data_IF_544052276537
#
_entry.id   IF_544052276537
#
_cell.length_a   1.000
_cell.length_b   1.000
_cell.length_c   1.000
_cell.angle_alpha   90.00
_cell.angle_beta   90.00
_cell.angle_gamma   90.00
#
_symmetry.space_group_name_H-M   'P 1'
#
loop_
_entity.id
_entity.type
_entity.pdbx_description
1 polymer ?
#
# COMPACT_ATOMS: atom_id res chain seq x y z
N UNK A 1 11.58 -4.80 -19.07
CA UNK A 1 11.27 -3.57 -19.33
C UNK A 1 11.45 -2.66 -18.39
N UNK A 2 11.77 -1.79 -17.90
CA UNK A 2 11.55 -0.72 -16.83
C UNK A 2 10.24 0.13 -17.38
N UNK A 3 9.00 0.02 -17.00
CA UNK A 3 8.13 1.70 -17.31
C UNK A 3 8.53 2.81 -17.09
N UNK A 4 8.67 3.05 -18.32
CA UNK A 4 9.34 4.70 -17.80
C UNK A 4 8.38 5.47 -16.72
N UNK A 5 9.16 6.09 -15.73
CA UNK A 5 8.33 7.40 -14.78
C UNK A 5 6.97 8.07 -15.23
N UNK A 6 7.21 8.48 -16.94
CA UNK A 6 6.40 8.61 -17.95
C UNK A 6 4.83 7.81 -17.78
N UNK A 7 4.87 6.95 -17.66
CA UNK A 7 3.63 5.66 -18.75
C UNK A 7 2.58 6.44 -17.29
N UNK A 8 2.94 6.63 -15.89
CA UNK A 8 2.14 6.05 -15.12
C UNK A 8 1.42 7.52 -15.37
N UNK A 9 2.40 8.48 -15.33
CA UNK A 9 2.11 10.20 -15.18
C UNK A 9 1.40 10.16 -16.24
N UNK A 10 1.55 9.79 -18.00
CA UNK A 10 0.86 9.99 -18.99
C UNK A 10 -0.45 9.54 -18.21
N UNK A 11 -0.74 7.93 -18.18
CA UNK A 11 -1.84 7.36 -17.82
C UNK A 11 -2.87 8.41 -16.61
N UNK A 12 -2.41 8.94 -15.85
CA UNK A 12 -2.60 9.47 -14.63
C UNK A 12 -3.53 10.92 -15.25
N UNK A 13 -2.96 11.83 -15.86
CA UNK A 13 -3.25 12.14 -16.92
C UNK A 13 -4.37 12.54 -17.62
N UNK A 14 -4.58 11.83 -18.21
CA UNK A 14 -5.10 11.03 -19.43
C UNK A 14 -6.51 10.97 -18.61
N UNK A 15 -6.47 10.44 -17.38
CA UNK A 15 -7.86 10.11 -16.75
C UNK A 15 -7.96 11.16 -16.03
N UNK A 16 -7.45 12.11 -16.29
CA UNK A 16 -7.90 13.76 -15.40
C UNK A 16 -7.07 13.90 -14.19
N UNK A 17 -6.54 12.69 -13.52
CA UNK A 17 -5.69 12.86 -12.38
C UNK A 17 -4.51 13.80 -12.24
N UNK A 18 -3.94 14.35 -11.42
CA UNK A 18 -3.11 15.77 -11.03
C UNK A 18 -1.68 14.63 -10.22
N UNK A 19 -2.30 13.78 -9.60
CA UNK A 19 -1.09 12.73 -8.42
C UNK A 19 -1.12 11.66 -8.79
N UNK A 20 0.24 11.13 -9.67
CA UNK A 20 0.44 9.66 -10.34
C UNK A 20 0.63 9.30 -8.99
N UNK A 21 0.49 8.00 -8.49
CA UNK A 21 0.61 6.72 -7.32
C UNK A 21 1.72 5.66 -8.08
N UNK A 22 2.90 5.52 -7.58
CA UNK A 22 4.03 4.81 -8.55
C UNK A 22 4.64 3.93 -7.21
N UNK A 23 4.52 4.18 -6.26
CA UNK A 23 4.63 3.62 -5.04
C UNK A 23 3.42 3.61 -3.89
N UNK A 24 3.11 2.58 -2.81
CA UNK A 24 2.57 1.26 -1.94
C UNK A 24 2.72 1.10 -0.60
N UNK A 25 2.58 1.69 0.32
CA UNK A 25 2.79 0.88 1.58
C UNK A 25 1.54 0.24 1.92
N UNK A 26 1.51 -1.30 1.82
CA UNK A 26 0.54 -1.85 2.62
C UNK A 26 0.90 -2.13 4.35
N UNK A 27 -0.20 -1.11 4.73
CA UNK A 27 -0.21 -1.32 6.13
C UNK A 27 -0.91 -2.07 6.92
N UNK A 28 -0.79 -3.61 6.40
CA UNK A 28 -1.97 -5.11 6.56
C UNK A 28 -1.26 -6.08 6.53
N UNK A 29 -1.63 -7.06 6.68
CA UNK A 29 -1.10 -8.56 6.43
C UNK A 29 -1.56 -9.75 5.80
N UNK A 30 -1.70 -10.90 5.80
CA UNK A 30 -2.54 -11.97 5.37
C UNK A 30 -3.10 -11.63 4.32
N UNK A 31 -4.47 -11.94 3.84
CA UNK A 31 -5.06 -12.19 3.08
C UNK A 31 -5.63 -10.43 2.81
N UNK A 32 -5.04 -9.88 3.42
CA UNK A 32 -5.97 -8.11 2.90
C UNK A 32 -4.87 -8.07 1.91
N UNK A 33 -3.55 -7.98 2.86
CA UNK A 33 -2.62 -7.73 2.02
C UNK A 33 -2.24 -8.25 0.16
N UNK A 34 -2.47 -9.82 0.24
CA UNK A 34 -2.44 -10.60 -0.53
C UNK A 34 -3.29 -10.27 -1.69
N UNK A 35 -4.59 -10.15 -1.51
CA UNK A 35 -5.46 -9.67 -2.13
C UNK A 35 -5.28 -8.68 -2.66
N UNK A 36 -5.00 -7.19 -1.94
CA UNK A 36 -4.81 -6.32 -2.91
C UNK A 36 -3.40 -6.04 -3.57
N UNK A 37 -2.31 -6.38 -3.23
CA UNK A 37 -1.30 -6.62 -4.18
C UNK A 37 -1.34 -7.65 -5.25
N UNK A 38 -2.36 -8.87 -5.49
CA UNK A 38 -2.65 -9.27 -6.55
C UNK A 38 -3.27 -8.82 -7.41
N UNK A 39 -4.35 -8.25 -6.93
CA UNK A 39 -5.19 -7.36 -7.35
C UNK A 39 -4.57 -5.43 -8.72
N UNK A 40 -3.40 -5.53 -8.23
CA UNK A 40 -2.51 -4.15 -8.23
C UNK A 40 -1.85 -4.61 -9.36
N UNK A 41 -1.18 -6.22 -8.95
CA UNK A 41 -0.19 -6.47 -10.22
C UNK A 41 -1.29 -6.87 -11.51
N UNK A 42 -2.27 -7.45 -11.41
CA UNK A 42 -3.18 -7.99 -12.52
C UNK A 42 -3.26 -7.03 -13.14
N UNK A 43 -4.29 -5.57 -12.39
CA UNK A 43 -4.38 -4.56 -13.29
C UNK A 43 -3.35 -4.20 -13.90
N UNK A 44 -2.16 -3.65 -13.29
CA UNK A 44 -0.57 -3.21 -13.87
C UNK A 44 -0.42 -4.04 -15.06
N UNK A 45 -0.27 -5.58 -14.99
CA UNK A 45 0.09 -6.25 -15.83
C UNK A 45 -0.79 -5.63 -17.59
N UNK A 46 -2.27 -5.40 -16.95
CA UNK A 46 -3.34 -5.27 -18.08
C UNK A 46 -3.10 -3.75 -18.72
N UNK A 47 -2.81 -2.93 -18.29
CA UNK A 47 -2.50 -1.43 -18.46
C UNK A 47 -1.40 -1.01 -18.83
N UNK A 48 -0.14 -1.60 -18.31
CA UNK A 48 1.12 -1.58 -18.35
C UNK A 48 1.87 -2.10 -19.39
N UNK A 49 1.58 -2.96 -19.13
CA UNK A 49 2.52 -4.43 -19.59
C UNK A 49 2.98 -5.30 -18.74
N UNK A 50 3.05 -4.52 -17.84
CA UNK A 50 4.28 -5.20 -16.68
C UNK A 50 3.04 -5.14 -15.40
N UNK A 51 3.50 -6.31 -14.37
CA UNK A 51 3.41 -6.44 -12.91
C UNK A 51 3.51 -5.25 -12.06
N UNK A 52 4.86 -4.86 -12.66
CA UNK A 52 5.96 -3.65 -11.80
C UNK A 52 6.23 -2.30 -12.05
N UNK A 53 4.47 -2.46 -12.94
CA UNK A 53 3.92 -0.68 -12.68
C UNK A 53 4.33 0.10 -11.61
N UNK A 54 3.60 -0.59 -10.39
CA UNK A 54 3.50 0.06 -8.92
C UNK A 54 4.52 -0.47 -8.07
N UNK A 55 5.26 -0.05 -7.49
CA UNK A 55 6.13 -0.25 -6.20
C UNK A 55 5.13 -1.07 -4.99
N UNK A 56 5.12 -2.01 -4.15
CA UNK A 56 4.44 -2.55 -3.29
C UNK A 56 5.53 -2.65 -2.25
N UNK A 57 4.99 -1.94 -1.16
CA UNK A 57 6.00 -1.72 0.43
C UNK A 57 5.21 -3.01 0.93
N UNK A 58 5.31 -3.83 2.15
CA UNK A 58 5.21 -4.44 2.74
C UNK A 58 5.05 -4.18 4.29
N UNK A 59 4.85 -4.09 5.58
CA UNK A 59 4.64 -4.05 6.66
C UNK A 59 5.11 -5.67 7.34
N UNK A 60 6.11 -6.23 7.78
CA UNK A 60 6.18 -7.50 8.18
C UNK A 60 6.74 -7.77 9.27
N UNK A 61 6.09 -8.41 10.56
CA UNK A 61 6.73 -9.03 12.07
C UNK A 61 7.33 -9.87 11.50
N UNK A 62 7.53 -10.42 12.68
CA UNK A 62 8.77 -11.32 12.69
C UNK A 62 7.83 -12.81 13.05
N UNK A 63 6.60 -12.62 13.07
CA UNK A 63 5.52 -13.91 13.03
C UNK A 63 5.68 -14.06 11.44
N UNK A 64 4.47 -12.94 10.57
CA UNK A 64 4.77 -12.87 9.33
C UNK A 64 6.25 -13.77 8.53
N UNK A 65 7.69 -13.52 8.86
CA UNK A 65 8.75 -14.08 8.57
C UNK A 65 9.12 -14.93 8.60
N UNK A 66 8.69 -15.41 10.00
CA UNK A 66 8.96 -16.95 10.44
C UNK A 66 7.63 -18.00 9.93
N UNK A 67 6.62 -17.12 9.28
CA UNK A 67 5.64 -18.17 8.61
C UNK A 67 5.52 -17.89 7.24
N UNK A 68 6.52 -17.36 6.88
CA UNK A 68 6.76 -17.38 5.22
C UNK A 68 5.44 -16.70 4.69
N UNK A 69 4.63 -15.44 5.16
CA UNK A 69 3.77 -15.12 5.03
C UNK A 69 3.56 -14.41 3.74
N UNK A 70 2.86 -14.58 2.75
CA UNK A 70 2.90 -14.61 1.37
C UNK A 70 2.68 -13.35 0.89
N UNK A 71 1.96 -12.46 1.63
CA UNK A 71 2.33 -10.98 1.18
C UNK A 71 3.72 -10.77 1.23
N UNK A 72 4.44 -10.55 1.90
CA UNK A 72 5.57 -10.22 2.25
C UNK A 72 6.57 -10.95 0.68
N UNK A 73 6.24 -12.09 0.35
CA UNK A 73 6.74 -12.56 -1.05
C UNK A 73 6.41 -11.77 -2.17
N UNK A 74 4.96 -11.83 -2.01
CA UNK A 74 4.63 -10.68 -3.26
C UNK A 74 5.03 -9.25 -3.77
N UNK A 75 5.49 -8.30 -2.39
CA UNK A 75 5.91 -7.35 -1.92
C UNK A 75 7.22 -7.07 -2.65
N UNK A 76 7.77 -5.90 -3.48
CA UNK A 76 9.16 -5.82 -3.87
C UNK A 76 10.17 -5.44 -2.94
N UNK A 77 9.82 -5.18 -1.81
CA UNK A 77 10.51 -4.63 -0.84
C UNK A 77 9.31 -4.84 0.96
N UNK A 78 9.81 -4.93 1.70
CA UNK A 78 8.94 -5.03 3.11
C UNK A 78 10.21 -4.38 3.85
N UNK A 79 9.44 -3.74 5.44
CA UNK A 79 10.43 -3.36 6.38
C UNK A 79 9.87 -4.37 7.64
N UNK A 80 10.89 -4.40 8.07
CA UNK A 80 10.36 -5.47 9.40
C UNK A 80 9.86 -4.31 10.36
N UNK A 81 9.09 -4.53 11.25
CA UNK A 81 7.90 -4.07 11.86
C UNK A 81 7.87 -4.81 13.24
N UNK A 82 7.74 -4.00 14.44
CA UNK A 82 7.72 -4.80 15.77
C UNK A 82 6.96 -6.24 15.81
N UNK A 83 6.94 -6.81 16.20
CA UNK A 83 5.98 -8.17 16.80
C UNK A 83 4.83 -8.01 17.63
N UNK A 84 4.13 -9.09 17.84
CA UNK A 84 3.24 -9.19 18.71
C UNK A 84 1.83 -8.69 18.37
N UNK A 85 0.91 -8.23 19.58
CA UNK A 85 -0.35 -7.68 19.04
C UNK A 85 -0.24 -6.22 17.96
N UNK A 86 -1.63 -6.34 17.00
CA UNK A 86 -1.65 -5.50 16.26
C UNK A 86 -1.59 -4.03 16.84
N UNK A 87 -1.30 -3.40 17.98
CA UNK A 87 -1.42 -2.44 18.45
C UNK A 87 0.45 -1.88 18.17
N UNK A 88 1.11 -2.84 17.90
CA UNK A 88 2.78 -2.34 17.92
C UNK A 88 3.33 -2.13 16.60
N UNK A 89 2.36 -2.81 15.70
CA UNK A 89 2.40 -2.68 14.36
C UNK A 89 1.43 -1.84 13.16
N UNK A 90 0.64 -2.62 12.72
CA UNK A 90 -0.61 -2.32 11.89
C UNK A 90 -1.25 -2.02 11.83
N UNK A 91 -1.65 -1.53 13.08
CA UNK A 91 -2.61 -0.94 13.98
C UNK A 91 -2.16 0.51 14.83
N UNK A 92 -0.65 0.65 14.41
CA UNK A 92 -0.26 1.73 14.92
C UNK A 92 0.30 2.79 13.93
N UNK A 93 -0.76 3.96 14.04
CA UNK A 93 -1.33 4.80 13.45
C UNK A 93 0.26 5.34 12.98
N UNK A 94 1.00 5.96 14.37
CA UNK A 94 2.48 6.89 14.28
C UNK A 94 3.48 5.92 13.70
N UNK A 95 3.78 4.43 13.81
CA UNK A 95 4.76 4.08 13.33
C UNK A 95 4.44 4.08 11.55
N UNK A 96 3.04 3.74 11.44
CA UNK A 96 2.51 3.32 9.90
C UNK A 96 2.98 4.51 8.87
N UNK A 97 2.77 5.76 9.63
CA UNK A 97 3.36 7.68 9.26
C UNK A 97 4.72 7.57 9.67
N UNK A 98 5.42 7.19 10.17
CA UNK A 98 7.12 6.88 9.90
C UNK A 98 7.50 6.13 9.01
N UNK A 99 7.03 4.90 9.09
CA UNK A 99 7.23 4.41 7.33
C UNK A 99 6.66 4.87 6.38
N UNK A 100 5.56 5.25 6.18
CA UNK A 100 5.54 5.78 4.93
C UNK A 100 6.53 7.16 4.42
N UNK A 101 6.69 7.93 5.64
CA UNK A 101 8.15 8.93 5.54
C UNK A 101 9.54 8.24 4.76
N UNK A 102 9.84 7.23 5.67
CA UNK A 102 10.71 6.45 5.54
C UNK A 102 11.23 6.27 3.60
N UNK A 103 10.02 5.57 3.80
CA UNK A 103 10.14 5.25 2.27
C UNK A 103 9.31 6.01 1.48
N UNK A 104 9.29 7.20 1.28
CA UNK A 104 8.56 7.73 0.57
C UNK A 104 7.89 7.35 -0.46
N UNK A 105 6.74 6.51 0.10
CA UNK A 105 5.38 6.16 -0.71
C UNK A 105 5.10 7.36 -1.53
N UNK A 106 4.41 6.95 -2.79
CA UNK A 106 2.96 7.70 -3.01
C UNK A 106 1.95 7.80 -2.26
N UNK A 107 1.40 6.36 -1.60
CA UNK A 107 -0.11 6.19 -0.55
C UNK A 107 0.48 5.36 0.11
N UNK A 108 -0.69 5.05 0.96
CA UNK A 108 -1.09 3.95 1.98
C UNK A 108 -2.06 3.23 1.79
N UNK A 109 -2.32 2.03 1.97
CA UNK A 109 -3.34 1.11 1.89
C UNK A 109 -3.85 0.00 2.99
N UNK A 110 -4.14 0.60 4.13
CA UNK A 110 -4.30 -0.22 5.38
C UNK A 110 -5.72 -1.14 5.35
N UNK A 111 -6.11 -1.18 4.13
CA UNK A 111 -7.18 -2.36 3.59
C UNK A 111 -8.27 -2.19 4.59
N UNK A 112 -8.44 -3.75 5.68
CA UNK A 112 -9.67 -3.57 6.57
C UNK A 112 -9.40 -4.28 7.81
N UNK A 113 -9.31 -4.10 8.93
CA UNK A 113 -8.95 -4.23 10.11
C UNK A 113 -7.73 -3.79 10.61
N UNK A 114 -7.15 -3.37 11.77
CA UNK A 114 -6.03 -2.98 12.30
C UNK A 114 -6.19 -1.27 12.26
N UNK A 115 -5.49 -0.46 11.50
CA UNK A 115 -5.73 0.74 11.35
C UNK A 115 -7.00 1.57 10.39
N UNK A 116 -7.14 0.47 9.51
CA UNK A 116 -8.47 1.01 8.60
C UNK A 116 -9.63 1.91 8.77
N UNK A 117 -9.79 1.57 10.49
CA UNK A 117 -11.33 2.52 10.44
C UNK A 117 -10.62 3.30 11.54
N UNK A 118 -9.02 3.63 12.28
CA UNK A 118 -8.87 4.73 12.85
C UNK A 118 -8.76 5.77 12.49
N UNK A 119 -9.79 6.90 12.64
CA UNK A 119 -9.69 8.16 12.41
C UNK A 119 -8.67 9.12 12.64
N UNK A 120 -7.30 8.61 13.22
CA UNK A 120 -6.22 9.47 13.49
C UNK A 120 -5.56 9.09 12.11
N UNK A 121 -5.75 8.40 11.08
CA UNK A 121 -4.48 7.58 10.09
C UNK A 121 -4.50 8.39 9.03
N UNK A 122 -6.12 8.65 8.26
CA UNK A 122 -6.39 9.91 7.18
C UNK A 122 -5.32 11.56 8.10
N UNK A 123 -6.05 12.05 9.22
CA UNK A 123 -5.28 13.08 9.32
C UNK A 123 -3.72 13.20 10.08
N UNK A 124 -3.47 12.33 10.20
CA UNK A 124 -1.64 12.05 10.31
C UNK A 124 -1.22 11.52 8.99
N UNK A 125 -2.08 11.37 7.78
CA UNK A 125 -1.51 11.28 6.77
C UNK A 125 -0.98 12.25 6.01
N UNK A 126 -2.61 13.33 6.36
CA UNK A 126 -2.45 14.68 5.09
C UNK A 126 -1.17 15.35 5.67
N UNK A 127 -0.90 15.36 6.73
CA UNK A 127 0.56 15.61 6.73
C UNK A 127 1.23 15.60 6.33
N UNK A 128 1.34 14.76 5.56
CA UNK A 128 2.60 14.10 4.70
C UNK A 128 2.33 14.70 3.39
N UNK A 129 3.16 15.26 2.70
CA UNK A 129 3.59 16.14 1.26
C UNK A 129 3.12 14.97 0.30
N UNK A 130 2.22 15.33 -0.62
CA UNK A 130 1.84 14.49 -1.78
C UNK A 130 1.95 12.80 -1.46
N UNK A 131 1.50 12.44 -0.18
CA UNK A 131 0.59 11.35 0.02
C UNK A 131 -0.88 11.28 -0.11
N UNK A 132 -1.24 9.96 -0.94
CA UNK A 132 -2.55 9.70 -0.48
C UNK A 132 -2.92 8.50 0.10
N UNK A 133 -3.99 8.51 0.74
CA UNK A 133 -4.49 7.65 1.38
C UNK A 133 -5.40 6.74 0.57
N UNK A 134 -5.33 5.50 0.72
CA UNK A 134 -6.61 4.66 -0.26
C UNK A 134 -7.23 3.59 0.86
N UNK A 135 -8.54 4.53 0.60
CA UNK A 135 -9.59 3.96 1.71
C UNK A 135 -10.42 3.05 0.52
N UNK A 136 -11.22 2.07 0.61
CA UNK A 136 -11.72 1.34 0.18
C UNK A 136 -13.05 2.09 0.12
N UNK A 137 -13.86 2.61 1.13
CA UNK A 137 -14.68 3.34 1.10
C UNK A 137 -15.26 4.04 -0.03
N UNK A 138 -14.11 4.53 -1.40
CA UNK A 138 -14.25 5.10 -1.96
C UNK A 138 -14.18 4.70 -3.38
N UNK A 139 -14.61 3.12 -3.32
CA UNK A 139 -14.52 2.39 -5.11
C UNK A 139 -15.33 1.26 -4.93
N UNK A 140 -16.28 1.19 -4.05
CA UNK A 140 -17.26 0.13 -4.50
C UNK A 140 -18.38 0.50 -4.10
N UNK A 141 -19.26 0.51 -5.69
CA UNK A 141 -20.33 0.68 -6.03
C UNK A 141 -21.08 -1.25 -5.80
N UNK A 142 -20.00 -1.45 -5.61
CA UNK A 142 -19.86 -3.70 -5.21
C UNK A 142 -20.10 -3.84 -4.16
N UNK A 143 -21.26 -4.61 -3.67
CA UNK A 143 -21.44 -5.24 -2.24
C UNK A 143 -20.65 -6.53 -2.17
N UNK A 144 -19.95 -6.72 -1.05
CA UNK A 144 -19.11 -8.15 -0.89
C UNK A 144 -19.85 -9.05 -0.85
#
# INVERSE_FOLDING_TARGET
>A
MMVGSDQISEFCRALGGDTPIRSVLVANNGMAAVKFMRSIRAWASETFGTDKAVLLVAMATPEDLRANAEHVRIADQFLEVPGGTNNNNYANVQLIVEIAERTRVSAVWPGWGHASEDPELPDALEDLVNLFLILIWRFTGTNF
#
